data_IF_898746416012
#
_entry.id   IF_898746416012
#
_cell.length_a   1.000
_cell.length_b   1.000
_cell.length_c   1.000
_cell.angle_alpha   90.00
_cell.angle_beta   90.00
_cell.angle_gamma   90.00
#
_symmetry.space_group_name_H-M   'P 1'
#
loop_
_entity.id
_entity.type
_entity.pdbx_description
1 polymer ?
#
# COMPACT_ATOMS: atom_id res chain seq x y z
N UNK A 1 -23.20 11.30 6.68
CA UNK A 1 -22.65 10.56 7.57
C UNK A 1 -22.54 9.11 7.37
N UNK A 2 -22.27 8.66 6.01
CA UNK A 2 -21.58 7.79 5.26
C UNK A 2 -21.27 6.47 6.63
N UNK A 3 -21.44 5.35 6.85
CA UNK A 3 -21.15 4.64 7.64
C UNK A 3 -19.89 3.68 7.78
N UNK A 4 -18.61 4.36 8.48
CA UNK A 4 -17.46 3.09 8.71
C UNK A 4 -17.63 2.31 8.05
N UNK A 5 -16.79 1.97 6.94
CA UNK A 5 -16.29 0.82 6.14
C UNK A 5 -15.59 0.07 7.13
N UNK A 6 -16.28 -0.77 7.74
CA UNK A 6 -15.22 -1.70 8.31
C UNK A 6 -14.73 -2.84 7.24
N UNK A 7 -13.64 -3.41 6.97
CA UNK A 7 -13.47 -4.29 6.04
C UNK A 7 -13.72 -5.46 6.87
N UNK A 8 -14.76 -6.14 6.46
CA UNK A 8 -15.29 -7.61 7.07
C UNK A 8 -14.35 -8.82 6.06
N UNK A 9 -13.51 -8.67 5.44
CA UNK A 9 -12.68 -9.75 5.31
C UNK A 9 -11.66 -10.23 6.38
N UNK A 10 -12.16 -11.20 6.95
CA UNK A 10 -11.04 -11.87 7.49
C UNK A 10 -9.72 -12.13 7.36
N UNK A 11 -8.48 -12.18 7.84
CA UNK A 11 -7.26 -12.34 7.42
C UNK A 11 -7.11 -13.83 6.88
N UNK A 12 -8.05 -14.74 7.17
CA UNK A 12 -7.83 -16.17 7.24
C UNK A 12 -8.86 -16.76 5.74
N UNK A 13 -9.38 -15.34 5.29
CA UNK A 13 -10.61 -15.39 4.25
C UNK A 13 -9.21 -16.09 2.90
N UNK A 14 -9.98 -17.15 2.02
CA UNK A 14 -8.88 -17.33 0.35
C UNK A 14 -9.09 -16.36 0.05
N UNK A 15 -9.78 -15.15 -0.37
CA UNK A 15 -9.99 -14.02 -0.98
C UNK A 15 -9.42 -13.03 -0.54
N UNK A 16 -9.02 -12.98 0.93
CA UNK A 16 -8.51 -11.80 1.11
C UNK A 16 -7.30 -10.95 0.83
N UNK A 17 -5.91 -11.77 0.01
CA UNK A 17 -5.15 -11.90 -0.81
C UNK A 17 -5.44 -10.30 -2.43
N UNK A 18 -6.65 -11.23 -3.14
CA UNK A 18 -7.16 -10.77 -4.11
C UNK A 18 -8.46 -9.03 -3.78
N UNK A 19 -8.96 -9.13 -2.85
CA UNK A 19 -9.71 -8.19 -2.17
C UNK A 19 -8.56 -6.81 -1.49
N UNK A 20 -7.75 -7.19 -1.05
CA UNK A 20 -6.39 -6.44 -0.64
C UNK A 20 -5.97 -5.57 -2.02
N UNK A 21 -5.68 -6.65 -2.49
CA UNK A 21 -5.20 -6.20 -4.06
C UNK A 21 -5.93 -5.13 -4.87
N UNK A 22 -7.42 -5.68 -5.14
CA UNK A 22 -8.31 -5.11 -5.96
C UNK A 22 -8.56 -3.53 -4.76
N UNK A 23 -8.40 -3.28 -3.95
CA UNK A 23 -8.63 -1.96 -2.95
C UNK A 23 -7.22 -1.32 -2.87
N UNK A 24 -6.19 -1.88 -2.87
CA UNK A 24 -5.13 -0.67 -3.00
C UNK A 24 -4.68 -0.43 -3.91
N UNK A 25 -5.12 -1.15 -5.82
CA UNK A 25 -4.42 -0.51 -6.79
C UNK A 25 -4.88 0.59 -7.27
N UNK A 26 -5.65 0.92 -7.03
CA UNK A 26 -5.90 2.45 -7.20
C UNK A 26 -5.52 3.76 -6.86
N UNK A 27 -5.30 2.94 -5.20
CA UNK A 27 -4.76 3.96 -4.67
C UNK A 27 -2.92 4.02 -4.89
N UNK A 28 -2.75 3.08 -5.31
CA UNK A 28 -1.29 2.97 -6.13
C UNK A 28 -1.03 3.51 -7.02
N UNK A 29 -2.04 3.26 -8.48
CA UNK A 29 -1.94 3.97 -8.85
C UNK A 29 -2.19 5.65 -9.37
N UNK A 30 -2.85 5.89 -8.35
CA UNK A 30 -3.21 7.76 -8.23
C UNK A 30 -1.70 8.14 -7.17
N UNK A 31 -1.11 7.79 -6.17
CA UNK A 31 0.07 7.45 -5.96
C UNK A 31 1.33 8.23 -6.71
N UNK A 32 1.50 6.53 -7.81
CA UNK A 32 2.23 6.76 -9.13
C UNK A 32 1.77 7.99 -9.85
N UNK A 33 0.66 8.50 -10.30
CA UNK A 33 0.65 9.30 -11.08
C UNK A 33 0.60 11.01 -10.33
N UNK A 34 0.70 10.97 -9.43
CA UNK A 34 1.01 12.15 -8.31
C UNK A 34 2.51 12.26 -8.43
N UNK A 35 3.24 11.21 -8.18
CA UNK A 35 4.78 11.42 -8.83
C UNK A 35 5.53 11.61 -10.05
N UNK A 36 4.43 10.95 -11.07
CA UNK A 36 4.55 11.08 -12.70
C UNK A 36 4.54 12.56 -12.59
N UNK A 37 3.19 13.11 -12.15
CA UNK A 37 2.54 14.81 -12.63
C UNK A 37 3.80 15.89 -12.05
N UNK A 38 4.54 15.17 -10.91
CA UNK A 38 5.69 16.07 -10.08
C UNK A 38 7.30 15.67 -10.76
N UNK A 39 7.51 15.19 -12.41
CA UNK A 39 8.56 14.81 -12.61
C UNK A 39 9.15 13.84 -12.64
N UNK A 40 9.08 13.01 -11.61
CA UNK A 40 9.65 11.77 -11.24
C UNK A 40 9.49 11.00 -11.90
N UNK A 41 10.37 9.96 -12.54
CA UNK A 41 10.20 8.30 -13.23
C UNK A 41 8.94 7.45 -12.28
N UNK A 42 8.17 7.03 -12.84
CA UNK A 42 7.52 5.94 -12.02
C UNK A 42 7.52 4.68 -12.20
N UNK A 43 8.42 4.35 -12.85
CA UNK A 43 9.32 3.00 -11.79
C UNK A 43 10.13 3.22 -10.88
N UNK A 44 10.88 4.47 -10.96
CA UNK A 44 11.64 4.29 -9.66
C UNK A 44 10.80 4.51 -8.29
N UNK A 45 9.68 5.51 -8.53
CA UNK A 45 8.84 5.80 -7.90
C UNK A 45 7.92 4.44 -7.43
N UNK A 46 7.80 3.66 -8.18
CA UNK A 46 7.00 2.28 -7.76
C UNK A 46 7.85 1.34 -6.92
N UNK A 47 9.29 1.73 -6.83
CA UNK A 47 10.14 1.12 -6.63
C UNK A 47 10.36 1.23 -5.07
N UNK A 48 10.58 2.47 -4.59
CA UNK A 48 10.53 3.96 -3.58
C UNK A 48 9.35 3.03 -2.61
N UNK A 49 8.36 3.44 -3.41
CA UNK A 49 6.80 3.05 -2.65
C UNK A 49 7.60 1.39 -1.90
N UNK A 50 7.44 0.96 -2.81
CA UNK A 50 7.82 -0.73 -1.94
C UNK A 50 8.61 -0.48 -1.21
N UNK A 51 10.02 -0.37 -1.25
CA UNK A 51 10.88 -0.20 -0.50
C UNK A 51 10.72 0.99 1.25
N UNK A 52 9.59 2.00 1.22
CA UNK A 52 8.76 2.74 1.87
C UNK A 52 7.85 2.05 2.82
N UNK A 53 7.10 0.91 2.14
CA UNK A 53 6.09 0.34 2.54
C UNK A 53 7.06 -0.83 3.50
N UNK A 54 8.05 -1.47 2.82
CA UNK A 54 8.62 -2.56 3.61
C UNK A 54 9.27 -1.64 4.69
N UNK A 55 10.24 -0.82 5.01
CA UNK A 55 10.82 0.07 5.82
C UNK A 55 9.82 0.23 6.69
N UNK A 56 8.30 0.65 7.02
CA UNK A 56 7.48 1.18 7.76
C UNK A 56 7.17 -0.20 8.87
N UNK A 57 7.14 -1.26 7.74
CA UNK A 57 6.65 -2.37 8.46
C UNK A 57 8.06 -3.02 9.27
N UNK A 58 9.18 -2.95 8.43
CA UNK A 58 10.43 -3.92 9.10
C UNK A 58 10.85 -3.03 9.85
N UNK A 59 11.05 -1.72 10.01
CA UNK A 59 11.57 -0.83 11.26
C UNK A 59 11.46 -0.71 12.08
N UNK A 60 9.83 -1.37 12.81
CA UNK A 60 9.39 -1.41 13.60
C UNK A 60 10.12 -2.94 14.45
N UNK A 61 11.12 -3.67 13.77
CA UNK A 61 11.61 -5.38 14.41
C UNK A 61 13.58 -4.64 14.88
N UNK A 62 13.42 -3.19 14.86
CA UNK A 62 14.89 -2.70 14.86
C UNK A 62 14.82 -2.43 16.33
N UNK A 63 14.57 -2.86 17.56
CA UNK A 63 14.72 -2.32 18.80
C UNK A 63 14.12 -3.38 19.79
N UNK A 64 15.09 -4.72 19.80
CA UNK A 64 15.27 -5.17 21.10
C UNK A 64 17.05 -5.76 20.12
N UNK A 65 17.75 -5.16 20.85
CA UNK A 65 18.77 -5.92 21.47
C UNK A 65 19.75 -5.16 22.46
#
# INVERSE_FOLDING_TARGET
>A
MERSRRPLVRRTDFNYETDCRAALAPLVDGLLDMAESAGWDRRKAAYTLMFLSAQRVGAGKEERK
#
